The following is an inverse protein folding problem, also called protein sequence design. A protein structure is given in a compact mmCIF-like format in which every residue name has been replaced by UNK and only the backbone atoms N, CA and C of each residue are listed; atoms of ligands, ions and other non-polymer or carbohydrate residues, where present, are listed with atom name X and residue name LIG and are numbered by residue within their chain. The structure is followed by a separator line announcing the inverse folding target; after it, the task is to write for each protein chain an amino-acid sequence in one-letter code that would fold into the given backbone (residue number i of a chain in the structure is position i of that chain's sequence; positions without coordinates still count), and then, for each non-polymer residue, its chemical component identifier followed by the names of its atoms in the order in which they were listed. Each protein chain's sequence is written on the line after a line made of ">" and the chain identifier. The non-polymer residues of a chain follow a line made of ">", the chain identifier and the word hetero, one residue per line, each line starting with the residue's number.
data_IF_192670564539
#
_entry.id   IF_192670564539
#
_cell.length_a   1.000
_cell.length_b   1.000
_cell.length_c   1.000
_cell.angle_alpha   90.00
_cell.angle_beta   90.00
_cell.angle_gamma   90.00
#
_symmetry.space_group_name_H-M   'P 1'
#
loop_
_entity.id
_entity.type
_entity.pdbx_description
1 polymer ?
#
# COMPACT_ATOMS: atom_id res chain seq x y z
N UNK A 1 -27.10 11.32 7.33
CA UNK A 1 -27.15 9.96 8.18
C UNK A 1 -27.85 8.81 6.78
N UNK A 2 -27.02 7.79 7.13
CA UNK A 2 -27.99 6.94 5.93
C UNK A 2 -28.58 5.92 6.94
N UNK A 3 -29.68 5.36 5.87
CA UNK A 3 -30.65 4.17 6.09
C UNK A 3 -30.75 3.66 5.16
N UNK A 4 -31.11 2.00 5.78
CA UNK A 4 -31.60 1.17 5.03
C UNK A 4 -32.80 1.49 4.65
N UNK A 5 -33.46 1.06 3.18
CA UNK A 5 -34.58 1.16 2.57
C UNK A 5 -35.58 0.31 3.25
N UNK A 6 -36.88 0.67 3.99
CA UNK A 6 -37.33 0.05 4.54
C UNK A 6 -38.14 -1.53 4.25
N UNK A 7 -37.87 -1.97 2.90
CA UNK A 7 -38.03 -3.06 1.81
C UNK A 7 -36.41 -4.10 1.78
N UNK A 8 -35.51 -3.65 2.78
CA UNK A 8 -34.40 -3.91 2.68
C UNK A 8 -34.46 -5.13 3.96
N UNK A 9 -34.79 -6.33 3.56
CA UNK A 9 -34.51 -7.66 4.72
C UNK A 9 -33.21 -7.36 5.07
N UNK A 10 -32.71 -7.23 6.70
CA UNK A 10 -31.72 -7.41 7.35
C UNK A 10 -30.72 -8.79 7.99
N UNK A 11 -31.95 -9.74 7.59
CA UNK A 11 -31.15 -10.82 7.88
C UNK A 11 -30.71 -11.60 6.48
N UNK A 12 -30.68 -10.69 5.35
CA UNK A 12 -30.22 -11.46 4.17
C UNK A 12 -29.15 -10.69 3.79
N UNK A 13 -28.58 -9.60 4.46
CA UNK A 13 -27.78 -8.33 4.18
C UNK A 13 -26.33 -9.60 4.56
N UNK A 14 -25.47 -9.34 3.96
CA UNK A 14 -24.31 -9.66 3.93
C UNK A 14 -23.34 -8.55 5.17
N UNK A 15 -23.38 -8.84 5.93
CA UNK A 15 -23.02 -8.16 7.14
C UNK A 15 -20.95 -7.83 7.05
N UNK A 16 -20.69 -8.69 6.63
CA UNK A 16 -19.23 -8.83 6.30
C UNK A 16 -19.17 -7.26 5.24
N UNK A 17 -19.77 -7.43 4.10
CA UNK A 17 -19.23 -6.50 3.47
C UNK A 17 -19.97 -4.96 3.50
N UNK A 18 -21.10 -5.20 4.34
CA UNK A 18 -21.55 -3.86 5.10
C UNK A 18 -20.49 -3.01 6.23
N UNK A 19 -19.83 -4.14 6.75
CA UNK A 19 -19.14 -4.01 8.06
C UNK A 19 -17.68 -3.19 7.42
N UNK A 20 -17.43 -3.61 5.74
CA UNK A 20 -16.18 -2.79 5.13
C UNK A 20 -16.98 -1.40 4.60
N UNK A 21 -18.38 -1.18 4.34
CA UNK A 21 -18.32 0.07 4.02
C UNK A 21 -18.51 1.22 5.33
N UNK A 22 -18.06 2.56 4.86
CA UNK A 22 -17.83 3.21 5.64
C UNK A 22 -19.08 4.47 5.68
N UNK A 23 -20.07 4.32 4.96
CA UNK A 23 -21.33 5.00 5.04
C UNK A 23 -22.33 4.28 5.95
N UNK A 24 -22.15 3.05 6.43
CA UNK A 24 -23.30 2.05 7.27
C UNK A 24 -22.90 2.48 8.82
N UNK A 25 -21.53 3.05 9.09
CA UNK A 25 -21.58 3.10 10.48
C UNK A 25 -22.06 3.32 11.43
N UNK A 26 -23.43 4.25 11.39
CA UNK A 26 -24.65 4.29 11.99
C UNK A 26 -25.60 3.33 12.27
N UNK A 27 -25.12 2.10 10.93
CA UNK A 27 -26.29 1.44 10.97
C UNK A 27 -25.36 0.01 12.11
N UNK A 28 -24.45 -0.08 11.24
CA UNK A 28 -23.49 -1.17 11.97
C UNK A 28 -23.24 -0.87 13.59
N UNK A 29 -23.00 0.74 14.25
CA UNK A 29 -23.67 0.69 15.73
C UNK A 29 -25.12 -0.02 16.17
N UNK A 30 -25.57 0.31 15.41
CA UNK A 30 -27.39 -0.40 16.49
C UNK A 30 -27.33 -2.05 15.85
N UNK A 31 -26.29 -2.34 15.54
CA UNK A 31 -26.37 -4.17 15.47
C UNK A 31 -25.16 -4.79 15.64
N UNK A 32 -24.16 -4.44 16.53
CA UNK A 32 -22.93 -4.75 17.41
C UNK A 32 -23.26 -6.56 17.47
N UNK A 33 -24.03 -7.53 17.03
CA UNK A 33 -24.40 -8.53 17.27
C UNK A 33 -23.63 -9.43 15.42
N UNK A 34 -24.41 -8.28 14.87
CA UNK A 34 -24.04 -8.89 13.32
C UNK A 34 -23.28 -8.21 12.75
N UNK A 35 -22.32 -7.44 13.72
CA UNK A 35 -21.00 -6.74 12.67
C UNK A 35 -19.85 -7.73 13.20
N UNK A 36 -19.27 -7.41 11.69
CA UNK A 36 -18.11 -8.24 11.55
C UNK A 36 -16.61 -7.13 12.17
N UNK A 37 -16.34 -7.52 13.67
CA UNK A 37 -15.48 -6.58 14.27
C UNK A 37 -13.98 -6.83 13.52
N UNK A 38 -13.55 -8.32 12.83
CA UNK A 38 -12.54 -7.85 12.42
C UNK A 38 -12.35 -7.22 10.78
N UNK A 39 -13.12 -6.94 10.43
CA UNK A 39 -13.60 -6.32 9.23
C UNK A 39 -13.62 -4.82 9.37
N UNK A 40 -14.23 -4.46 10.52
CA UNK A 40 -14.38 -3.16 11.27
C UNK A 40 -13.07 -2.45 11.49
N UNK A 41 -11.88 -3.68 12.86
CA UNK A 41 -11.23 -2.92 12.74
C UNK A 41 -10.04 -2.73 11.78
N UNK A 42 -10.19 -2.92 10.43
CA UNK A 42 -9.43 -2.45 9.42
C UNK A 42 -9.88 -1.01 8.60
N UNK A 43 -11.33 -0.43 9.14
CA UNK A 43 -12.02 0.08 8.62
C UNK A 43 -11.50 1.57 9.19
N UNK A 44 -10.68 2.72 8.88
CA UNK A 44 -10.90 4.03 9.67
C UNK A 44 -11.72 4.99 9.81
N UNK A 45 -12.96 4.91 9.26
CA UNK A 45 -13.74 5.42 9.97
C UNK A 45 -14.72 4.91 10.81
N UNK A 46 -14.28 3.28 11.31
CA UNK A 46 -15.27 2.56 12.45
C UNK A 46 -14.45 3.52 13.97
N UNK A 47 -13.35 4.00 13.87
CA UNK A 47 -12.96 4.08 15.45
C UNK A 47 -13.66 4.64 16.54
N UNK A 48 -14.90 5.83 16.17
CA UNK A 48 -15.54 5.95 17.20
C UNK A 48 -16.40 4.60 17.75
N UNK A 49 -16.47 3.76 16.84
CA UNK A 49 -16.99 2.11 17.50
C UNK A 49 -16.34 1.53 18.27
N UNK A 50 -15.28 1.23 17.35
CA UNK A 50 -14.29 0.38 18.41
C UNK A 50 -14.12 0.85 19.58
N UNK A 51 -13.95 2.13 19.88
CA UNK A 51 -13.45 2.50 21.29
C UNK A 51 -14.54 2.15 22.03
N UNK A 52 -15.87 1.78 21.79
CA UNK A 52 -16.89 1.67 22.30
C UNK A 52 -16.88 0.17 22.80
N UNK A 53 -16.15 -0.68 22.20
CA UNK A 53 -16.50 -2.36 21.90
C UNK A 53 -15.06 -3.24 21.97
N UNK A 54 -13.81 -2.32 23.26
CA UNK A 54 -12.46 -2.86 22.99
C UNK A 54 -12.35 -4.26 23.68
N UNK A 55 -13.18 -5.54 24.05
CA UNK A 55 -13.68 -6.75 23.86
C UNK A 55 -13.48 -7.90 22.55
N UNK A 56 -14.35 -7.05 21.28
CA UNK A 56 -14.12 -7.41 20.14
C UNK A 56 -13.32 -7.26 19.30
N UNK A 57 -12.36 -6.46 19.52
CA UNK A 57 -11.83 -5.63 18.61
C UNK A 57 -10.04 -6.59 18.26
N UNK A 58 -9.98 -6.79 16.87
CA UNK A 58 -8.75 -7.17 16.44
C UNK A 58 -7.68 -6.37 16.60
N UNK A 59 -6.96 -6.45 17.99
CA UNK A 59 -5.62 -5.77 18.27
C UNK A 59 -4.28 -5.55 16.80
N UNK A 60 -4.41 -6.77 16.24
CA UNK A 60 -3.73 -6.67 14.94
C UNK A 60 -4.02 -6.14 14.20
N UNK A 61 -4.81 -6.00 13.98
CA UNK A 61 -5.51 -5.06 12.65
C UNK A 61 -5.17 -3.75 13.02
N UNK A 62 -6.10 -3.69 14.18
CA UNK A 62 -6.10 -2.00 14.87
C UNK A 62 -4.67 -1.64 14.80
N UNK A 63 -3.49 -2.48 15.32
CA UNK A 63 -2.17 -1.80 15.00
C UNK A 63 -1.45 -1.75 13.97
N UNK A 64 -1.96 -2.26 12.81
CA UNK A 64 -1.87 -1.94 11.64
C UNK A 64 -2.53 -1.11 11.13
N UNK A 65 -3.31 -0.19 11.42
CA UNK A 65 -4.46 0.69 11.19
C UNK A 65 -3.94 2.17 11.46
N UNK A 66 -3.60 3.24 11.18
CA UNK A 66 -3.01 4.66 10.73
C UNK A 66 -4.13 5.18 11.52
N UNK A 67 -5.38 5.13 11.50
CA UNK A 67 -6.63 5.90 12.23
C UNK A 67 -6.72 5.31 13.70
N UNK A 68 -5.98 4.03 14.06
CA UNK A 68 -5.98 3.56 15.30
C UNK A 68 -4.72 3.92 16.33
N UNK A 69 -3.72 4.74 15.75
CA UNK A 69 -3.05 5.22 16.90
C UNK A 69 -3.98 5.66 18.07
N UNK A 70 -4.62 6.96 18.31
CA UNK A 70 -4.80 7.35 19.26
C UNK A 70 -5.61 5.80 20.40
N UNK A 71 -6.58 5.19 19.79
CA UNK A 71 -7.20 4.12 20.35
C UNK A 71 -5.56 3.01 21.06
N UNK A 72 -4.81 2.56 20.79
CA UNK A 72 -3.34 2.00 20.88
C UNK A 72 -2.61 2.84 21.79
N UNK A 73 -2.61 3.98 21.40
CA UNK A 73 -1.99 4.75 22.72
C UNK A 73 -2.46 4.52 23.91
N UNK A 74 -3.61 4.42 24.01
CA UNK A 74 -4.29 4.20 25.51
C UNK A 74 -4.03 2.61 25.84
N UNK A 75 -3.75 1.68 25.29
CA UNK A 75 -3.95 0.06 25.25
C UNK A 75 -2.66 -0.63 24.42
N UNK A 76 -1.60 0.09 25.28
CA UNK A 76 -0.26 -0.21 24.82
C UNK A 76 -0.19 -1.82 25.50
N UNK A 77 -0.65 -2.33 26.50
CA UNK A 77 -0.34 -3.83 26.64
C UNK A 77 -1.26 -5.08 25.48
N UNK A 78 -1.94 -3.83 25.00
CA UNK A 78 -3.29 -5.05 23.08
C UNK A 78 -2.14 -5.23 21.86
N UNK A 79 -1.41 -4.31 22.38
CA UNK A 79 -0.30 -3.63 20.60
C UNK A 79 0.30 -4.71 20.44
N UNK A 80 -0.12 -4.87 19.15
CA UNK A 80 0.81 -6.26 18.23
C UNK A 80 1.82 -5.27 17.54
N UNK A 81 3.21 -5.42 18.11
CA UNK A 81 4.56 -4.41 17.91
C UNK A 81 4.79 -4.79 16.38
N UNK A 82 4.89 -6.37 15.88
CA UNK A 82 5.28 -6.38 14.96
C UNK A 82 3.87 -5.77 14.04
N UNK A 83 2.97 -5.75 13.88
CA UNK A 83 1.44 -5.49 12.66
C UNK A 83 2.18 -3.36 13.01
N UNK A 84 2.30 -3.11 14.01
CA UNK A 84 2.61 -1.51 14.50
C UNK A 84 3.68 -1.24 13.50
N UNK A 85 4.78 -1.97 13.83
CA UNK A 85 6.04 -1.75 12.86
C UNK A 85 6.02 -1.48 11.25
N UNK A 86 5.04 -2.23 10.36
CA UNK A 86 4.36 -1.44 9.50
C UNK A 86 3.77 -0.49 9.46
N UNK A 87 3.49 -0.13 10.35
CA UNK A 87 2.65 1.10 10.09
C UNK A 87 2.91 2.33 9.73
N UNK A 88 2.99 3.19 8.82
CA UNK A 88 3.14 4.68 8.72
C UNK A 88 3.04 5.45 9.49
N UNK A 89 2.20 5.77 10.10
CA UNK A 89 1.48 6.59 10.76
C UNK A 89 1.81 6.12 12.35
N UNK A 90 2.56 5.11 12.78
CA UNK A 90 3.33 4.97 13.98
C UNK A 90 4.09 5.41 14.82
N UNK A 91 5.32 5.73 13.64
CA UNK A 91 6.33 6.00 14.24
C UNK A 91 6.75 6.92 15.50
N UNK A 92 6.16 7.88 15.86
CA UNK A 92 5.35 8.70 17.14
C UNK A 92 5.77 7.55 17.79
N UNK A 93 4.78 6.50 18.21
CA UNK A 93 4.42 6.04 19.12
C UNK A 93 5.67 4.63 19.35
N UNK A 94 6.43 4.41 17.97
CA UNK A 94 7.19 3.23 18.32
C UNK A 94 8.95 4.05 18.80
N UNK A 95 8.83 5.22 18.22
CA UNK A 95 9.65 5.93 18.95
C UNK A 95 10.01 5.88 20.64
N UNK A 96 8.57 6.40 21.12
CA UNK A 96 8.15 5.97 22.68
C UNK A 96 8.60 4.64 23.55
N UNK A 97 8.30 3.75 22.38
CA UNK A 97 8.99 2.29 22.82
C UNK A 97 9.82 1.63 22.17
N UNK A 98 11.19 2.22 21.81
CA UNK A 98 12.24 1.06 21.49
C UNK A 98 12.72 0.10 21.46
N UNK A 99 12.69 -0.77 22.90
CA UNK A 99 12.52 -2.09 23.22
C UNK A 99 11.76 -2.85 22.63
N UNK A 100 9.87 -2.02 22.20
CA UNK A 100 8.79 -3.40 21.56
C UNK A 100 9.10 -3.18 19.72
N UNK A 101 10.03 -2.33 19.27
CA UNK A 101 10.01 -2.00 17.93
C UNK A 101 10.96 -3.56 16.92
N UNK A 102 9.77 -3.59 16.06
CA UNK A 102 10.51 -5.21 15.01
C UNK A 102 11.02 -4.53 13.98
N UNK A 103 12.22 -4.68 13.99
CA UNK A 103 13.36 -3.78 13.58
C UNK A 103 13.18 -4.55 12.36
N UNK A 104 12.67 -5.96 11.33
CA UNK A 104 12.51 -6.60 10.58
C UNK A 104 11.44 -6.29 9.87
N UNK A 105 10.03 -6.02 10.36
CA UNK A 105 9.38 -5.34 9.81
C UNK A 105 9.19 -3.86 9.55
N UNK A 106 10.07 -2.75 10.66
CA UNK A 106 10.32 -1.44 10.54
C UNK A 106 11.33 -1.20 9.24
N UNK A 107 12.12 -1.79 8.83
CA UNK A 107 13.12 -2.00 8.19
C UNK A 107 12.86 -1.81 6.52
N UNK A 108 11.22 -3.07 6.15
CA UNK A 108 10.14 -2.93 5.23
C UNK A 108 9.34 -1.23 5.26
N UNK A 109 9.26 -0.72 6.23
CA UNK A 109 8.35 0.51 6.51
C UNK A 109 8.85 1.68 5.67
N UNK A 110 8.26 2.17 4.21
CA UNK A 110 8.95 3.38 3.81
C UNK A 110 9.42 4.80 4.88
N UNK A 111 7.59 5.33 5.78
CA UNK A 111 7.89 5.97 6.89
C UNK A 111 9.17 5.93 7.96
N UNK A 112 9.75 4.73 8.19
CA UNK A 112 10.72 4.33 8.94
C UNK A 112 11.80 5.09 8.48
N UNK A 113 12.27 5.85 7.47
CA UNK A 113 13.70 5.71 7.24
C UNK A 113 14.43 6.84 8.27
N UNK A 114 13.95 7.62 8.64
CA UNK A 114 14.66 8.68 9.88
C UNK A 114 14.99 8.34 11.16
N UNK A 115 14.37 6.85 11.11
CA UNK A 115 14.15 6.46 12.50
C UNK A 115 15.47 5.03 12.31
N UNK A 116 15.62 4.23 10.97
CA UNK A 116 16.12 3.70 10.26
C UNK A 116 18.17 3.90 10.27
N UNK A 117 17.95 5.58 9.82
CA UNK A 117 19.09 5.89 9.97
C UNK A 117 19.73 6.18 11.00
N UNK A 118 19.10 6.27 12.56
CA UNK A 118 19.88 6.84 13.52
C UNK A 118 19.98 5.16 13.97
N UNK A 119 19.37 4.27 13.66
CA UNK A 119 19.91 2.93 14.36
C UNK A 119 20.26 1.59 13.29
N UNK A 120 21.64 2.22 12.62
CA UNK A 120 22.11 1.51 11.66
C UNK A 120 22.44 -0.24 11.97
N UNK A 121 22.48 -0.36 13.33
CA UNK A 121 22.94 -1.77 13.97
C UNK A 121 21.46 -2.15 14.08
N UNK A 122 20.60 -2.40 14.16
CA UNK A 122 19.23 -2.82 14.34
C UNK A 122 18.61 -3.00 12.93
N UNK A 123 18.79 -2.25 11.82
CA UNK A 123 18.50 -2.85 10.27
C UNK A 123 18.23 -3.83 10.27
N UNK A 124 17.04 -4.66 9.73
CA UNK A 124 17.21 -6.11 8.99
C UNK A 124 17.51 -5.24 7.24
N UNK A 125 19.16 -6.19 6.78
CA UNK A 125 19.04 -5.51 5.55
C UNK A 125 18.62 -5.95 4.08
N UNK A 126 17.95 -7.42 4.78
CA UNK A 126 17.23 -8.01 3.45
C UNK A 126 15.68 -7.23 3.53
N UNK A 127 14.99 -6.69 4.36
CA UNK A 127 13.89 -6.28 4.38
C UNK A 127 13.95 -4.86 4.02
N UNK A 128 15.03 -4.27 4.25
CA UNK A 128 15.41 -2.60 3.74
C UNK A 128 15.80 -2.97 2.03
N UNK A 129 16.26 -3.52 1.84
CA UNK A 129 16.87 -4.10 0.60
C UNK A 129 15.56 -3.87 -0.54
N UNK A 130 14.68 -4.60 -0.09
CA UNK A 130 13.18 -4.42 -0.99
C UNK A 130 12.52 -3.38 -0.71
N UNK A 131 12.95 -2.63 0.21
CA UNK A 131 12.13 -1.27 0.49
C UNK A 131 12.42 0.00 -0.08
N UNK A 132 11.30 0.40 -1.42
CA UNK A 132 11.33 1.57 -2.56
C UNK A 132 12.15 2.31 -2.13
N UNK A 133 11.45 3.29 -0.90
CA UNK A 133 11.97 4.42 0.04
C UNK A 133 13.69 4.41 0.62
N UNK A 134 14.39 3.30 0.86
CA UNK A 134 15.37 2.98 1.00
C UNK A 134 16.70 3.27 0.46
N UNK A 135 16.79 3.62 -1.11
CA UNK A 135 17.55 3.64 -2.11
C UNK A 135 18.77 4.70 -1.61
N UNK A 136 18.43 5.30 -1.00
CA UNK A 136 19.62 6.80 -0.65
C UNK A 136 20.59 5.86 0.62
N UNK A 137 19.66 5.44 1.83
CA UNK A 137 20.86 4.30 2.61
C UNK A 137 21.33 3.31 2.36
N UNK A 138 20.94 2.29 1.42
CA UNK A 138 21.46 1.22 0.40
C UNK A 138 22.68 1.40 0.06
N UNK A 139 22.55 3.20 -1.29
CA UNK A 139 23.34 3.55 -1.71
C UNK A 139 25.18 3.54 -0.91
N UNK A 140 24.57 4.40 0.31
CA UNK A 140 25.85 4.43 1.43
C UNK A 140 26.37 3.57 1.90
N UNK A 141 25.55 2.20 1.96
CA UNK A 141 25.83 0.70 2.53
C UNK A 141 26.21 -0.53 1.77
N UNK A 142 26.69 0.09 0.24
CA UNK A 142 26.47 -1.21 -0.54
C UNK A 142 26.97 -2.76 -0.17
N UNK A 143 28.07 -2.64 0.63
CA UNK A 143 28.36 -4.01 1.38
C UNK A 143 27.31 -4.86 2.02
N UNK A 144 26.39 -4.29 2.57
CA UNK A 144 25.12 -4.59 3.61
C UNK A 144 24.09 -5.07 2.57
N UNK A 145 23.85 -4.68 1.39
CA UNK A 145 22.84 -4.95 0.98
C UNK A 145 22.63 -6.02 0.33
N UNK A 146 21.24 -7.00 0.15
CA UNK A 146 20.64 -7.50 -0.10
C UNK A 146 20.60 -7.84 -1.49
N UNK A 147 21.01 -8.31 -2.72
CA UNK A 147 21.66 -8.71 -4.09
C UNK A 147 19.72 -8.99 -4.67
N UNK A 148 19.69 -9.94 -3.76
CA UNK A 148 18.25 -11.25 -4.73
C UNK A 148 17.19 -9.91 -4.13
N UNK A 149 17.28 -9.56 -2.91
CA UNK A 149 16.08 -8.35 -2.74
C UNK A 149 16.05 -7.16 -3.44
N UNK A 150 16.90 -6.72 -4.04
CA UNK A 150 17.38 -5.32 -4.53
C UNK A 150 16.99 -5.26 -5.90
N UNK A 151 17.42 -7.11 -6.21
CA UNK A 151 16.50 -7.06 -7.62
C UNK A 151 15.63 -7.08 -7.86
N UNK A 152 14.43 -6.99 -6.94
CA UNK A 152 13.23 -7.38 -7.32
C UNK A 152 12.80 -5.49 -6.98
N UNK A 153 13.43 -4.97 -6.51
CA UNK A 153 12.82 -3.69 -6.32
C UNK A 153 12.81 -2.43 -6.94
N UNK A 154 12.04 -2.22 -7.34
CA UNK A 154 11.27 -1.01 -8.98
C UNK A 154 11.98 -0.28 -8.80
N UNK A 155 12.41 0.38 -7.56
CA UNK A 155 12.71 1.67 -7.54
C UNK A 155 14.91 1.40 -7.43
N UNK A 156 14.90 0.31 -7.84
CA UNK A 156 16.37 -0.07 -7.26
C UNK A 156 17.32 0.19 -8.62
N UNK A 157 16.42 0.82 -9.77
CA UNK A 157 17.11 0.48 -10.95
C UNK A 157 18.07 1.34 -10.92
N UNK A 158 17.95 2.38 -10.71
CA UNK A 158 19.72 2.89 -11.19
C UNK A 158 20.75 2.64 -10.39
N UNK A 159 20.69 1.78 -9.12
CA UNK A 159 21.35 1.09 -8.27
C UNK A 159 21.81 0.53 -8.95
N UNK A 160 21.35 -0.67 -9.19
CA UNK A 160 21.13 -2.43 -9.91
C UNK A 160 22.03 -1.89 -11.13
N UNK A 161 22.06 -0.87 -12.49
CA UNK A 161 22.79 -0.11 -12.86
C UNK A 161 24.30 -0.23 -12.98
N UNK A 162 24.28 0.70 -11.50
CA UNK A 162 25.75 0.91 -11.25
C UNK A 162 26.91 -0.30 -10.82
N UNK A 163 25.80 -1.43 -10.49
CA UNK A 163 26.56 -2.51 -9.87
C UNK A 163 25.71 -3.86 -10.45
N UNK A 164 26.06 -4.02 -12.00
CA UNK A 164 25.84 -4.95 -12.96
C UNK A 164 26.48 -6.38 -12.52
N UNK A 165 27.72 -6.70 -12.18
CA UNK A 165 28.00 -7.77 -11.48
C UNK A 165 27.25 -8.46 -10.28
N UNK A 166 26.66 -7.75 -9.45
CA UNK A 166 25.68 -8.16 -8.32
C UNK A 166 24.06 -8.46 -8.65
N UNK A 167 23.32 -8.24 -9.63
CA UNK A 167 22.24 -8.65 -10.27
C UNK A 167 22.07 -10.18 -10.34
N UNK A 168 20.74 -9.98 -9.34
CA UNK A 168 20.16 -11.43 -9.46
C UNK A 168 19.62 -11.18 -11.02
N UNK A 169 19.66 -11.63 -12.30
CA UNK A 169 19.23 -11.46 -13.27
C UNK A 169 17.63 -12.61 -13.10
N UNK A 170 17.25 -13.49 -12.59
CA UNK A 170 16.36 -14.46 -12.70
C UNK A 170 15.51 -13.36 -11.64
N UNK A 171 15.94 -13.19 -10.83
CA UNK A 171 14.83 -11.87 -9.80
C UNK A 171 14.56 -11.10 -10.48
N UNK A 172 15.25 -9.91 -11.53
CA UNK A 172 15.45 -9.13 -12.09
C UNK A 172 14.04 -8.93 -13.16
N UNK A 173 14.34 -10.21 -13.98
CA UNK A 173 13.48 -10.92 -14.97
C UNK A 173 11.93 -10.48 -14.26
N UNK A 174 11.40 -10.56 -13.06
CA UNK A 174 10.30 -10.48 -12.78
C UNK A 174 9.70 -8.79 -11.93
N UNK A 175 11.17 -8.39 -12.46
CA UNK A 175 11.00 -6.72 -12.11
C UNK A 175 9.92 -5.94 -13.12
N UNK A 176 8.86 -5.56 -12.91
CA UNK A 176 8.34 -4.85 -14.31
C UNK A 176 9.11 -3.17 -14.83
N UNK A 177 10.00 -2.51 -14.14
CA UNK A 177 10.87 -1.52 -14.71
C UNK A 177 11.51 -1.54 -15.42
N UNK A 178 11.98 -3.11 -15.76
CA UNK A 178 12.79 -3.52 -16.83
C UNK A 178 12.61 -3.22 -18.58
N UNK A 179 10.90 -3.72 -18.54
CA UNK A 179 10.51 -3.54 -19.32
C UNK A 179 10.28 -2.37 -19.94
N UNK A 180 10.59 -1.36 -21.42
CA UNK A 180 9.77 -0.59 -21.69
C UNK A 180 9.23 -0.71 -23.06
N UNK A 181 8.64 0.24 -23.26
CA UNK A 181 7.64 -0.23 -24.96
C UNK A 181 8.88 0.30 -25.70
N UNK A 182 9.25 -0.63 -27.17
CA UNK A 182 9.70 -0.39 -28.06
C UNK A 182 8.33 0.41 -28.87
N UNK A 183 8.87 1.34 -29.21
CA UNK A 183 8.08 2.28 -30.05
C UNK A 183 8.60 2.56 -31.24
N UNK A 184 9.75 1.89 -31.79
CA UNK A 184 10.83 1.28 -32.84
C UNK A 184 10.25 0.55 -33.65
N UNK A 185 10.18 -0.82 -32.69
CA UNK A 185 8.94 -2.13 -33.57
C UNK A 185 7.67 -2.14 -33.85
N UNK A 186 7.29 -1.10 -32.38
CA UNK A 186 5.71 -0.63 -32.67
C UNK A 186 5.17 0.16 -33.99
N UNK A 187 6.28 1.07 -34.50
CA UNK A 187 6.40 1.79 -35.76
C UNK A 187 6.42 0.39 -37.41
N UNK A 188 7.11 -0.12 -36.92
CA UNK A 188 7.42 -1.11 -38.10
C UNK A 188 6.43 -2.52 -38.07
N UNK A 189 5.84 -2.50 -37.24
CA UNK A 189 4.66 -3.55 -37.44
C UNK A 189 3.61 -3.23 -37.31
N UNK A 190 3.10 -1.99 -38.03
CA UNK A 190 1.59 -0.87 -37.60
C UNK A 190 1.25 -0.77 -38.98
N UNK A 191 1.13 -1.81 -39.87
CA UNK A 191 0.52 -1.56 -41.41
C UNK A 191 -0.79 -1.87 -41.20
N UNK A 192 -1.21 -2.55 -40.38
CA UNK A 192 -2.83 -2.89 -40.52
C UNK A 192 -3.47 -1.86 -39.20
N UNK A 193 -2.64 -1.65 -38.09
CA UNK A 193 -3.92 -0.37 -37.36
C UNK A 193 -3.93 0.66 -37.49
N UNK A 194 -3.11 0.95 -38.42
CA UNK A 194 -2.82 2.68 -38.84
C UNK A 194 -4.25 2.87 -39.71
N UNK A 195 -5.02 2.01 -40.76
CA UNK A 195 -6.16 2.32 -41.51
C UNK A 195 -6.93 2.01 -40.54
N UNK A 196 -7.21 0.98 -39.89
CA UNK A 196 -8.51 0.97 -38.63
C UNK A 196 -8.19 1.76 -37.18
N UNK A 197 -7.59 2.61 -36.83
CA UNK A 197 -7.52 3.82 -36.30
C UNK A 197 -8.08 5.30 -36.81
N UNK A 198 -7.30 5.04 -38.51
CA UNK A 198 -8.25 6.45 -39.21
C UNK A 198 -9.52 6.18 -39.60
N UNK A 199 -9.63 4.78 -39.69
CA UNK A 199 -11.18 4.93 -40.39
C UNK A 199 -12.55 4.80 -39.15
N UNK A 200 -11.99 4.24 -38.33
CA UNK A 200 -12.89 3.55 -36.27
C UNK A 200 -12.78 4.96 -35.61
N UNK A 201 -11.08 5.33 -34.95
CA UNK A 201 -11.12 6.17 -33.68
C UNK A 201 -10.59 7.51 -34.38
N UNK A 202 -10.14 7.80 -35.36
CA UNK A 202 -9.69 9.35 -36.07
C UNK A 202 -10.48 9.93 -37.20
N UNK A 203 -11.85 8.88 -37.22
CA UNK A 203 -13.03 9.33 -38.61
C UNK A 203 -13.40 11.21 -37.61
N UNK A 204 -13.55 11.85 -38.43
CA UNK A 204 -14.32 12.86 -38.23
C UNK A 204 -16.00 13.17 -37.65
N UNK A 205 -16.46 12.00 -37.37
CA UNK A 205 -17.82 11.63 -36.52
C UNK A 205 -17.70 11.05 -35.08
N UNK A 206 -16.62 10.70 -35.28
CA UNK A 206 -16.00 10.33 -33.84
C UNK A 206 -15.09 11.35 -33.06
N UNK A 207 -14.52 12.09 -33.60
CA UNK A 207 -13.44 13.11 -33.16
C UNK A 207 -13.64 13.77 -31.78
N UNK A 208 -15.66 13.70 -31.35
CA UNK A 208 -15.71 14.80 -30.42
C UNK A 208 -15.61 13.83 -29.23
N UNK A 209 -15.67 12.42 -29.53
CA UNK A 209 -15.49 11.58 -28.09
C UNK A 209 -13.66 11.72 -27.60
N UNK A 210 -12.84 12.68 -27.83
CA UNK A 210 -12.09 13.09 -27.70
C UNK A 210 -11.94 14.59 -27.38
N UNK A 211 -12.69 15.14 -27.54
CA UNK A 211 -12.90 16.69 -26.91
C UNK A 211 -12.29 16.77 -24.94
N UNK A 212 -11.41 17.58 -24.75
CA UNK A 212 -10.57 17.58 -23.43
C UNK A 212 -9.12 16.81 -23.23
N UNK A 213 -9.51 15.91 -24.46
CA UNK A 213 -7.72 15.07 -24.58
C UNK A 213 -6.89 16.15 -25.01
N UNK A 214 -6.20 16.81 -24.46
CA UNK A 214 -5.26 18.41 -24.97
C UNK A 214 -4.20 17.79 -25.77
N UNK A 215 -4.76 18.11 -27.07
CA UNK A 215 -3.85 19.26 -28.28
C UNK A 215 -4.33 20.56 -28.62
N UNK A 216 -3.79 21.44 -27.70
CA UNK A 216 -4.37 22.65 -28.62
C UNK A 216 -3.74 22.47 -30.44
N UNK A 217 -4.82 22.47 -30.68
CA UNK A 217 -4.09 22.87 -32.60
C UNK A 217 -4.16 24.15 -32.49
N UNK A 218 -2.77 24.92 -32.54
CA UNK A 218 -2.73 26.18 -33.15
C UNK A 218 -3.25 26.49 -34.25
#
# INVERSE_FOLDING_TARGET
>A
MYKLLNWVDKEKLNWSWLSRNPAVMPILKQHPDKTNWYALSSNPAAMPILEQHPDKDDWTRLSSNPAAIPLLEKNIDKINWYALSFNPAAIPLLEQHPDKINWCALSFNPAAMPLLEKNIDKIDWLELSSNPAAIPLLEKNIDKIDWLELSSNPAAIPLLEKNIDKINWSVLSSNPRIFVLDYSAMKESRCALHEELIQKRFHPCNIHCFEGWGFMME
#
